data_IF_836464394440
#
_entry.id   IF_836464394440
#
_cell.length_a   1.000
_cell.length_b   1.000
_cell.length_c   1.000
_cell.angle_alpha   90.00
_cell.angle_beta   90.00
_cell.angle_gamma   90.00
#
_symmetry.space_group_name_H-M   'P 1'
#
loop_
_entity.id
_entity.type
_entity.pdbx_description
1 polymer ?
#
# COMPACT_ATOMS: atom_id res chain seq x y z
N UNK A 1 1.23 -1.98 -16.47
CA UNK A 1 0.39 -3.01 -16.51
C UNK A 1 -1.36 -2.74 -15.34
N UNK A 2 -2.03 -2.63 -16.14
CA UNK A 2 -3.65 -1.99 -15.22
C UNK A 2 -3.79 -3.62 -14.29
N UNK A 3 -4.19 -2.98 -13.41
CA UNK A 3 -4.31 -4.14 -12.37
C UNK A 3 -6.12 -3.95 -11.28
N UNK A 4 -7.08 -4.61 -11.39
CA UNK A 4 -8.29 -4.47 -10.93
C UNK A 4 -9.06 -5.33 -9.71
N UNK A 5 -9.63 -5.08 -8.30
CA UNK A 5 -9.93 -5.56 -7.55
C UNK A 5 -9.21 -4.98 -6.30
N UNK A 6 -9.09 -5.94 -5.40
CA UNK A 6 -8.64 -5.70 -4.23
C UNK A 6 -7.36 -4.77 -3.71
N UNK A 7 -6.74 -3.27 -4.01
CA UNK A 7 -6.00 -2.88 -4.31
C UNK A 7 -4.94 -3.32 -2.87
N UNK A 8 -5.28 -3.73 -2.01
CA UNK A 8 -4.12 -4.18 -0.77
C UNK A 8 -3.81 -5.85 -1.89
N UNK A 9 -4.80 -6.29 -2.11
CA UNK A 9 -4.00 -7.88 -2.99
C UNK A 9 -3.46 -7.61 -3.98
N UNK A 10 -3.72 -6.74 -5.04
CA UNK A 10 -3.16 -6.44 -6.38
C UNK A 10 -1.76 -6.04 -6.01
N UNK A 11 -1.32 -4.70 -4.38
CA UNK A 11 -0.35 -3.87 -4.83
C UNK A 11 0.97 -5.49 -3.82
N UNK A 12 0.11 -6.46 -3.16
CA UNK A 12 1.02 -7.58 -2.38
C UNK A 12 1.40 -8.48 -3.72
N UNK A 13 0.22 -8.89 -4.39
CA UNK A 13 0.73 -9.62 -5.61
C UNK A 13 1.39 -9.25 -6.53
N UNK A 14 1.46 -7.99 -7.22
CA UNK A 14 2.51 -7.49 -7.90
C UNK A 14 4.45 -6.87 -7.41
N UNK A 15 4.34 -6.81 -5.72
CA UNK A 15 5.45 -6.93 -5.16
C UNK A 15 5.91 -8.09 -4.86
N UNK A 16 5.43 -9.30 -5.22
CA UNK A 16 5.50 -10.82 -4.54
C UNK A 16 5.90 -11.26 -6.00
N UNK A 17 5.24 -10.74 -7.09
CA UNK A 17 5.52 -11.15 -8.60
C UNK A 17 6.83 -10.26 -9.04
N UNK A 18 7.20 -9.40 -8.47
CA UNK A 18 8.80 -8.14 -9.12
C UNK A 18 9.82 -9.00 -8.06
N UNK A 19 9.69 -9.58 -6.89
CA UNK A 19 10.57 -9.66 -6.27
C UNK A 19 11.13 -8.46 -5.33
N UNK A 20 9.92 -7.51 -5.48
CA UNK A 20 10.13 -5.79 -4.74
C UNK A 20 10.53 -6.13 -3.59
N UNK A 21 11.83 -5.46 -3.21
CA UNK A 21 12.40 -5.00 -2.10
C UNK A 21 11.99 -3.85 -0.66
N UNK A 22 11.10 -2.88 -1.82
CA UNK A 22 10.59 -1.87 -1.41
C UNK A 22 9.00 -1.26 -1.89
N UNK A 23 8.22 -1.23 -1.16
CA UNK A 23 6.57 -0.49 -1.74
C UNK A 23 6.60 1.14 -1.16
N UNK A 24 6.45 1.90 -1.94
CA UNK A 24 6.74 3.60 -2.06
C UNK A 24 5.08 3.15 -2.27
N UNK A 25 4.21 4.81 -0.74
CA UNK A 25 3.22 5.13 -1.03
C UNK A 25 2.66 6.02 -0.26
N UNK A 26 1.43 6.85 -0.21
CA UNK A 26 0.67 7.86 -0.29
C UNK A 26 -0.42 7.19 0.95
N UNK A 27 -0.46 7.98 2.27
CA UNK A 27 -1.77 8.05 2.93
C UNK A 27 -2.82 8.38 2.79
N UNK A 28 -2.11 9.19 1.71
CA UNK A 28 -3.61 10.72 2.28
C UNK A 28 -4.73 10.14 1.49
N UNK A 29 -5.50 10.78 2.21
CA UNK A 29 -7.26 10.80 2.09
C UNK A 29 -7.74 12.06 2.59
N UNK A 30 -8.37 12.78 2.00
CA UNK A 30 -8.13 14.73 2.22
C UNK A 30 -9.08 14.83 3.24
N UNK A 31 -10.41 13.88 3.52
CA UNK A 31 -11.54 14.04 4.24
C UNK A 31 -11.47 13.19 5.57
N UNK A 32 -10.07 12.70 5.81
CA UNK A 32 -10.06 11.96 7.31
C UNK A 32 -8.92 12.55 7.86
N UNK A 33 -9.16 13.65 9.17
CA UNK A 33 -8.45 14.84 9.07
C UNK A 33 -7.49 14.02 10.51
N UNK A 34 -8.13 13.02 11.00
CA UNK A 34 -7.73 11.87 12.78
C UNK A 34 -6.72 10.92 12.22
N UNK A 35 -6.70 10.51 10.82
CA UNK A 35 -6.27 9.15 10.71
C UNK A 35 -4.69 9.00 10.14
N UNK A 36 -3.71 8.52 10.60
CA UNK A 36 -2.36 9.27 10.07
C UNK A 36 -2.46 8.56 9.20
N UNK A 37 -3.01 7.37 8.66
CA UNK A 37 -2.20 6.05 7.57
C UNK A 37 -3.79 5.71 6.88
N UNK A 38 -4.28 5.96 6.05
CA UNK A 38 -5.30 5.77 5.21
C UNK A 38 -5.66 4.42 5.07
N UNK A 39 -6.67 3.32 5.20
CA UNK A 39 -6.62 2.49 5.34
C UNK A 39 -6.46 1.44 4.38
N UNK A 40 -6.27 1.77 3.43
CA UNK A 40 -5.60 0.72 1.87
C UNK A 40 -3.79 0.70 2.11
N UNK A 41 -2.95 2.07 2.35
CA UNK A 41 -1.69 2.22 3.06
C UNK A 41 -1.76 1.41 4.47
N UNK A 42 -2.20 1.29 5.54
CA UNK A 42 -2.43 0.34 6.81
C UNK A 42 -2.55 -0.83 6.39
N UNK A 43 -3.49 -1.26 5.67
CA UNK A 43 -3.54 -3.00 5.03
C UNK A 43 -2.40 -3.19 4.19
N UNK A 44 -1.44 -2.76 3.29
CA UNK A 44 -0.66 -2.85 2.79
C UNK A 44 0.61 -2.80 3.78
N UNK A 45 1.24 -2.19 4.10
CA UNK A 45 2.14 -1.94 5.48
C UNK A 45 2.19 -3.40 6.55
N UNK A 46 0.83 -3.83 6.76
CA UNK A 46 0.66 -4.80 7.75
C UNK A 46 0.73 -6.21 7.00
N UNK A 47 0.87 -6.29 5.39
CA UNK A 47 0.95 -7.53 4.90
C UNK A 47 2.16 -7.83 3.65
N UNK A 48 2.46 -6.59 3.18
CA UNK A 48 3.61 -6.46 2.51
C UNK A 48 4.87 -7.59 2.64
N UNK A 49 5.30 -8.23 1.87
CA UNK A 49 6.30 -9.07 2.08
C UNK A 49 7.98 -8.60 2.62
N UNK A 50 7.46 -7.08 1.90
CA UNK A 50 8.80 -5.97 2.17
C UNK A 50 8.64 -5.12 2.63
N UNK A 51 9.72 -4.60 2.64
CA UNK A 51 9.18 -2.56 3.65
C UNK A 51 8.39 -1.65 2.94
N UNK A 52 7.90 -1.20 3.50
CA UNK A 52 6.69 0.22 2.75
C UNK A 52 7.01 1.43 3.38
N UNK A 53 7.32 2.51 2.83
CA UNK A 53 7.51 3.68 2.82
C UNK A 53 6.22 4.64 2.38
N UNK A 54 5.86 5.01 3.40
CA UNK A 54 4.71 5.75 3.46
C UNK A 54 4.83 7.10 3.18
N UNK A 55 4.18 7.73 2.25
CA UNK A 55 4.62 9.31 2.69
C UNK A 55 3.56 9.86 2.59
N UNK A 56 3.51 11.39 3.27
CA UNK A 56 2.27 12.03 4.10
C UNK A 56 2.24 13.35 3.08
#
# INVERSE_FOLDING_TARGET
GLRSGSITHEIIGAAKARGADLIVMTSRRPEMRDYPIGANAAQVVRHAPCSVLVLR
#
